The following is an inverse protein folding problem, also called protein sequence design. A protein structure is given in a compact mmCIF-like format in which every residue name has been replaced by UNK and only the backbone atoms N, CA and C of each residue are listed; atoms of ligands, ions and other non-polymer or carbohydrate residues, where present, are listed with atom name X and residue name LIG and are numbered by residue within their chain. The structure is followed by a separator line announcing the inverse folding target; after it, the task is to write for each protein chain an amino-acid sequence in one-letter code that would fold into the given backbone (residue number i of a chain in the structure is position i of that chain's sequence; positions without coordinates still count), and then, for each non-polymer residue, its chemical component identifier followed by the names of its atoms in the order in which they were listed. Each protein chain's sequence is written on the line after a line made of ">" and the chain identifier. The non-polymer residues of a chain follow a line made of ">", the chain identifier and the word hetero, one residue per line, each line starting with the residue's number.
data_IF_493738166598
#
_entry.id   IF_493738166598
#
_cell.length_a   1.000
_cell.length_b   1.000
_cell.length_c   1.000
_cell.angle_alpha   90.00
_cell.angle_beta   90.00
_cell.angle_gamma   90.00
#
_symmetry.space_group_name_H-M   'P 1'
#
loop_
_entity.id
_entity.type
_entity.pdbx_description
1 polymer ?
#
# COMPACT_ATOMS: atom_id res chain seq x y z
N UNK A 1 -6.73 -38.61 8.78
CA UNK A 1 -6.95 -38.85 7.58
C UNK A 1 -6.14 -37.00 6.74
N UNK A 2 -5.12 -37.20 6.18
CA UNK A 2 -4.45 -35.94 5.39
C UNK A 2 -5.31 -34.91 5.05
N UNK A 3 -5.34 -33.65 4.78
CA UNK A 3 -6.10 -33.33 4.22
C UNK A 3 -4.94 -31.71 4.06
N UNK A 4 -6.00 -31.28 2.81
CA UNK A 4 -4.58 -29.98 1.91
C UNK A 4 -6.04 -28.77 2.43
N UNK A 5 -4.68 -27.84 2.85
CA UNK A 5 -5.47 -26.53 3.38
C UNK A 5 -4.96 -25.05 1.93
N UNK A 6 -5.96 -24.53 1.37
CA UNK A 6 -5.16 -23.35 0.91
C UNK A 6 -5.04 -22.08 1.63
N UNK A 7 -3.34 -22.06 2.35
CA UNK A 7 -2.61 -21.00 3.27
C UNK A 7 -1.95 -20.21 2.15
N UNK A 8 -2.04 -18.91 2.71
CA UNK A 8 -1.22 -18.15 2.49
C UNK A 8 -0.38 -17.85 3.26
N UNK A 9 1.12 -16.92 3.54
CA UNK A 9 1.87 -16.45 3.81
C UNK A 9 2.44 -15.14 3.86
N UNK A 10 1.65 -14.44 5.02
CA UNK A 10 1.34 -12.59 5.30
C UNK A 10 2.59 -12.28 6.38
N UNK A 11 3.14 -10.99 5.91
CA UNK A 11 3.83 -10.16 7.06
C UNK A 11 2.74 -9.10 7.46
N UNK A 12 2.58 -8.90 8.88
CA UNK A 12 1.79 -8.12 9.85
C UNK A 12 2.70 -7.19 9.78
N UNK A 13 2.57 -5.68 9.38
CA UNK A 13 3.33 -4.49 9.63
C UNK A 13 2.91 -3.67 11.06
N UNK A 14 3.51 -3.19 11.73
CA UNK A 14 3.25 -2.40 12.85
C UNK A 14 2.41 -1.22 12.23
N UNK A 15 1.60 -0.23 13.07
CA UNK A 15 0.89 0.85 12.77
C UNK A 15 2.07 1.55 11.90
N UNK A 16 1.21 2.69 11.34
CA UNK A 16 1.88 3.87 10.97
C UNK A 16 2.38 4.94 12.01
N UNK A 17 3.49 5.35 11.95
CA UNK A 17 3.98 6.46 12.35
C UNK A 17 3.60 7.72 12.68
N UNK A 18 2.48 8.13 14.01
CA UNK A 18 1.76 8.79 14.05
C UNK A 18 1.72 10.40 13.23
N UNK A 19 3.43 10.76 13.57
CA UNK A 19 3.91 12.23 13.21
C UNK A 19 3.84 12.17 11.52
N UNK A 20 4.77 11.40 11.26
CA UNK A 20 4.39 11.31 9.38
C UNK A 20 2.83 11.10 8.97
N UNK A 21 1.85 10.61 9.72
CA UNK A 21 0.63 10.37 9.08
C UNK A 21 0.44 11.95 9.50
N UNK A 22 0.02 12.23 10.46
CA UNK A 22 -0.15 13.56 10.84
C UNK A 22 0.63 14.84 9.62
N UNK A 23 1.64 14.81 9.79
CA UNK A 23 2.86 15.72 8.80
C UNK A 23 1.91 15.83 7.25
N UNK A 24 1.85 14.32 7.05
CA UNK A 24 1.27 13.90 5.75
C UNK A 24 0.01 13.96 5.22
N UNK A 25 -0.62 14.72 6.10
CA UNK A 25 -2.53 14.85 6.20
C UNK A 25 -3.12 13.52 6.10
N UNK A 26 -2.37 12.45 6.34
CA UNK A 26 -3.26 10.94 6.34
C UNK A 26 -3.17 10.44 4.99
N UNK A 27 -1.73 10.74 4.56
CA UNK A 27 -1.32 10.22 2.83
C UNK A 27 -0.13 9.21 3.38
N UNK A 28 0.88 9.62 3.85
CA UNK A 28 1.76 8.48 4.39
C UNK A 28 2.14 8.17 5.44
N UNK A 29 1.20 6.43 5.19
CA UNK A 29 1.10 5.19 5.96
C UNK A 29 2.64 4.49 6.31
N UNK A 30 2.94 4.82 6.95
CA UNK A 30 5.04 4.85 7.23
C UNK A 30 4.90 3.83 8.63
N UNK A 31 4.76 2.39 7.84
CA UNK A 31 5.23 1.29 9.07
C UNK A 31 6.31 0.39 9.55
N UNK A 32 6.88 -0.24 10.40
CA UNK A 32 8.02 -1.17 10.56
C UNK A 32 7.23 -2.62 10.09
N UNK A 33 8.15 -3.02 9.42
CA UNK A 33 8.48 -4.65 9.00
C UNK A 33 8.83 -5.85 10.44
N UNK A 34 8.00 -6.12 10.86
CA UNK A 34 8.50 -6.84 12.27
C UNK A 34 9.35 -7.99 11.56
N UNK A 35 9.69 -8.48 10.94
CA UNK A 35 10.39 -9.93 10.37
C UNK A 35 9.72 -10.94 10.24
N UNK A 36 10.13 -11.80 10.79
CA UNK A 36 9.98 -13.21 11.31
C UNK A 36 8.07 -12.62 12.05
N UNK A 37 8.72 -11.96 12.89
CA UNK A 37 7.32 -11.81 14.48
C UNK A 37 6.45 -11.59 13.84
N UNK A 38 6.26 -10.62 12.53
CA UNK A 38 5.16 -10.44 11.97
C UNK A 38 4.40 -11.49 10.89
N UNK A 39 5.07 -12.82 11.09
CA UNK A 39 4.80 -13.42 9.97
C UNK A 39 3.29 -14.30 10.43
N UNK A 40 2.38 -14.64 9.86
CA UNK A 40 1.08 -15.57 9.60
C UNK A 40 0.73 -16.25 8.90
N UNK A 41 0.45 -17.39 9.10
CA UNK A 41 -0.57 -18.21 8.07
C UNK A 41 -1.95 -17.91 8.30
N UNK A 42 -2.72 -17.25 7.33
CA UNK A 42 -4.09 -17.49 6.42
C UNK A 42 -4.79 -18.07 5.50
N UNK A 43 -5.73 -18.65 5.91
CA UNK A 43 -6.51 -19.04 4.95
C UNK A 43 -6.67 -18.15 3.55
N UNK A 44 -6.51 -18.41 2.28
CA UNK A 44 -6.19 -17.85 0.98
C UNK A 44 -7.40 -16.71 1.23
N UNK A 45 -8.40 -18.06 1.33
CA UNK A 45 -10.04 -17.11 0.92
C UNK A 45 -10.24 -15.92 1.66
N UNK A 46 -9.80 -15.68 2.54
CA UNK A 46 -9.37 -14.64 3.87
C UNK A 46 -8.91 -13.13 3.17
N UNK A 47 -8.46 -13.22 2.19
CA UNK A 47 -7.88 -11.98 1.46
C UNK A 47 -8.78 -11.46 0.46
N UNK A 48 -9.03 -10.00 0.86
CA UNK A 48 -10.42 -9.13 0.75
C UNK A 48 -9.87 -8.30 -0.72
N UNK A 49 -8.48 -7.98 0.11
CA UNK A 49 -7.51 -6.76 -1.38
C UNK A 49 -5.86 -7.00 -0.92
N UNK A 50 -4.69 -6.35 -1.91
CA UNK A 50 -3.41 -6.74 -1.61
C UNK A 50 -3.10 -5.18 -2.18
N UNK A 51 -2.76 -4.96 -1.13
CA UNK A 51 -1.76 -3.22 -1.21
C UNK A 51 -0.24 -3.06 -1.13
N UNK A 52 0.29 -2.67 -1.90
CA UNK A 52 1.88 -2.45 -2.09
C UNK A 52 2.74 -1.95 -0.84
N UNK A 53 3.34 -2.47 -0.23
CA UNK A 53 4.51 -1.95 0.61
C UNK A 53 5.81 -1.66 0.24
N UNK A 54 5.55 -0.22 -0.16
CA UNK A 54 7.23 0.20 -0.58
C UNK A 54 8.17 0.54 0.34
N UNK A 55 9.47 0.14 0.38
CA UNK A 55 10.54 0.29 1.12
C UNK A 55 10.83 1.46 1.08
N UNK A 56 11.30 2.44 2.35
CA UNK A 56 11.74 3.85 2.19
C UNK A 56 12.49 4.09 3.13
N UNK A 57 12.96 5.36 3.35
CA UNK A 57 13.63 5.62 4.54
C UNK A 57 13.53 7.22 4.95
N UNK A 58 12.46 7.51 5.48
CA UNK A 58 11.95 8.70 5.73
C UNK A 58 12.70 8.66 6.93
N UNK A 59 13.08 9.96 7.52
CA UNK A 59 13.57 11.00 7.99
C UNK A 59 12.33 11.31 9.28
N UNK A 60 13.06 10.87 10.60
CA UNK A 60 11.33 10.88 11.22
C UNK A 60 12.13 12.43 11.80
N UNK A 61 10.47 12.75 12.59
CA UNK A 61 10.73 14.54 13.40
C UNK A 61 11.88 14.17 13.91
N UNK A 62 11.87 13.15 15.05
CA UNK A 62 13.16 13.31 15.89
C UNK A 62 14.46 13.67 15.35
N UNK A 63 14.32 13.67 13.71
CA UNK A 63 15.45 13.68 13.24
C UNK A 63 16.44 12.18 12.50
N UNK A 64 15.74 11.46 13.17
CA UNK A 64 16.34 9.68 12.83
C UNK A 64 15.71 9.15 11.52
N UNK A 65 16.62 9.08 10.33
CA UNK A 65 16.62 8.49 9.48
C UNK A 65 16.64 6.65 9.57
N UNK A 66 14.93 6.12 9.37
CA UNK A 66 15.51 4.65 9.40
C UNK A 66 14.62 4.17 8.44
N UNK A 67 15.22 2.63 8.08
CA UNK A 67 14.45 1.48 6.61
C UNK A 67 12.72 1.63 7.78
N UNK A 68 11.82 1.81 6.85
CA UNK A 68 10.38 1.68 6.83
C UNK A 68 9.94 0.74 5.70
N UNK A 69 8.44 0.73 5.48
CA UNK A 69 7.79 0.16 4.61
C UNK A 69 6.68 1.63 4.44
N UNK A 70 6.19 2.01 3.36
CA UNK A 70 4.90 2.89 3.41
C UNK A 70 3.86 2.34 2.29
N UNK A 71 2.80 2.18 2.66
CA UNK A 71 1.65 1.80 1.98
C UNK A 71 1.34 2.53 0.74
N UNK A 72 0.91 1.87 -0.53
CA UNK A 72 0.79 2.09 -1.42
C UNK A 72 -0.24 1.37 -2.10
N UNK A 73 -1.79 2.28 -1.99
CA UNK A 73 -2.95 1.28 -2.84
C UNK A 73 -2.29 1.87 -4.40
N UNK A 74 -2.81 1.01 -5.26
CA UNK A 74 -2.59 0.89 -6.58
C UNK A 74 -3.59 1.52 -6.99
N UNK A 75 -3.83 3.05 -7.64
CA UNK A 75 -4.66 3.76 -8.65
C UNK A 75 -4.88 3.19 -9.31
N UNK A 76 -5.11 2.02 -10.07
CA UNK A 76 -5.03 1.59 -11.55
C UNK A 76 -6.22 0.69 -11.12
N UNK A 77 -7.36 1.30 -11.85
CA UNK A 77 -8.38 0.86 -12.79
C UNK A 77 -9.25 2.03 -12.67
N UNK A 78 -9.49 3.13 -11.95
CA UNK A 78 -10.71 4.28 -11.69
C UNK A 78 -10.88 5.55 -12.72
N UNK A 79 -9.46 5.50 -13.40
CA UNK A 79 -9.71 6.44 -14.46
C UNK A 79 -10.28 6.30 -16.00
N UNK A 80 -11.42 5.48 -15.98
CA UNK A 80 -12.14 5.32 -17.16
C UNK A 80 -13.49 6.68 -16.86
N UNK A 81 -13.46 7.42 -15.67
CA UNK A 81 -14.31 8.21 -15.83
C UNK A 81 -14.43 9.37 -16.13
N UNK A 82 -12.93 10.18 -16.29
CA UNK A 82 -11.96 11.24 -15.77
C UNK A 82 -12.86 11.41 -17.77
N UNK A 83 -13.17 11.60 -18.48
CA UNK A 83 -13.74 11.54 -20.23
C UNK A 83 -12.83 13.28 -20.47
N UNK A 84 -11.56 12.84 -21.14
CA UNK A 84 -11.32 14.22 -21.95
C UNK A 84 -12.05 14.32 -22.98
N UNK A 85 -12.95 15.04 -23.11
CA UNK A 85 -13.72 15.84 -24.32
C UNK A 85 -12.99 16.67 -25.23
N UNK A 86 -12.23 15.49 -26.00
CA UNK A 86 -11.22 16.05 -27.26
C UNK A 86 -11.92 16.75 -28.16
N UNK A 87 -11.75 18.01 -28.59
CA UNK A 87 -12.83 18.89 -29.34
C UNK A 87 -11.95 18.77 -30.37
N UNK A 88 -12.99 18.01 -31.56
CA UNK A 88 -12.31 17.64 -32.83
C UNK A 88 -12.56 19.14 -33.48
N UNK A 89 -10.94 19.82 -33.50
CA UNK A 89 -11.38 20.93 -34.71
C UNK A 89 -11.05 20.23 -36.23
N UNK A 90 -12.83 20.52 -36.63
CA UNK A 90 -12.73 19.79 -38.15
C UNK A 90 -12.02 21.05 -38.76
N UNK A 91 -11.41 20.99 -39.81
CA UNK A 91 -10.50 21.72 -41.20
C UNK A 91 -11.26 21.19 -41.82
N UNK A 92 -12.09 22.14 -42.80
CA UNK A 92 -12.88 22.38 -43.98
C UNK A 92 -11.75 22.75 -44.63
N UNK A 93 -11.49 21.79 -45.64
CA UNK A 93 -10.85 22.05 -46.84
C UNK A 93 -10.20 20.76 -47.51
#
# INVERSE_FOLDING_TARGET
>A
HLRWENIALISIYSLPDAQLLDFSHGTVWSCIHEGDNGLQIINIKTIRAVVAMVPHCPTLPSGITKNRFFMVEKAGLDVTLTGVKVEVDVQDE
#
